data_IF_456552462387
#
_entry.id   IF_456552462387
#
_cell.length_a   1.000
_cell.length_b   1.000
_cell.length_c   1.000
_cell.angle_alpha   90.00
_cell.angle_beta   90.00
_cell.angle_gamma   90.00
#
_symmetry.space_group_name_H-M   'P 1'
#
loop_
_entity.id
_entity.type
_entity.pdbx_description
1 polymer ?
#
# COMPACT_ATOMS: atom_id res chain seq x y z
N UNK A 1 -1.81 -21.54 -37.53
CA UNK A 1 -1.98 -20.18 -37.80
C UNK A 1 -3.37 -19.47 -37.93
N UNK A 2 -3.98 -18.65 -36.30
CA UNK A 2 -5.22 -17.96 -36.23
C UNK A 2 -5.55 -17.28 -34.88
N UNK A 3 -4.24 -16.12 -35.31
CA UNK A 3 -4.73 -14.79 -34.71
C UNK A 3 -5.74 -14.96 -33.01
N UNK A 4 -5.25 -14.69 -32.23
CA UNK A 4 -6.27 -14.87 -31.04
C UNK A 4 -6.22 -13.34 -30.93
N UNK A 5 -7.59 -12.88 -30.75
CA UNK A 5 -8.03 -11.53 -30.68
C UNK A 5 -7.93 -11.03 -29.50
N UNK A 6 -7.31 -9.77 -29.31
CA UNK A 6 -7.66 -8.92 -28.14
C UNK A 6 -8.81 -8.40 -28.13
N UNK A 7 -9.50 -9.04 -27.20
CA UNK A 7 -10.87 -8.80 -26.84
C UNK A 7 -10.73 -7.07 -26.09
N UNK A 8 -10.67 -5.77 -26.38
CA UNK A 8 -10.80 -4.74 -25.93
C UNK A 8 -12.24 -4.75 -24.92
N UNK A 9 -12.31 -4.81 -24.01
CA UNK A 9 -13.72 -4.48 -23.08
C UNK A 9 -13.96 -3.38 -23.90
N UNK A 10 -15.32 -3.79 -23.96
CA UNK A 10 -16.64 -2.12 -24.06
C UNK A 10 -16.66 -1.23 -23.12
N UNK A 11 -15.55 -0.70 -22.75
CA UNK A 11 -15.98 0.37 -21.89
C UNK A 11 -16.04 1.84 -22.68
N UNK A 12 -15.84 1.58 -23.95
CA UNK A 12 -15.15 2.89 -24.21
C UNK A 12 -16.29 4.01 -24.98
N UNK A 13 -17.62 4.26 -25.10
CA UNK A 13 -18.58 5.28 -25.88
C UNK A 13 -19.14 5.68 -24.82
N UNK A 14 -19.03 5.62 -23.29
CA UNK A 14 -19.73 7.05 -22.84
C UNK A 14 -18.56 8.03 -21.68
N UNK A 15 -17.49 8.07 -22.25
CA UNK A 15 -16.72 9.23 -21.68
C UNK A 15 -16.32 10.03 -22.24
N UNK A 16 -16.59 11.55 -21.75
CA UNK A 16 -16.54 12.94 -22.27
C UNK A 16 -15.26 12.88 -23.03
N UNK A 17 -14.99 13.32 -24.52
CA UNK A 17 -13.86 13.57 -25.01
C UNK A 17 -12.25 14.07 -24.41
N UNK A 18 -12.65 15.05 -23.04
CA UNK A 18 -11.18 14.97 -22.13
C UNK A 18 -11.27 13.67 -21.17
N UNK A 19 -11.95 13.09 -20.80
CA UNK A 19 -11.73 12.01 -20.22
C UNK A 19 -10.80 11.09 -20.95
N UNK A 20 -11.60 10.84 -22.12
CA UNK A 20 -10.69 10.08 -23.21
C UNK A 20 -9.18 9.84 -23.03
N UNK A 21 -8.69 11.37 -23.60
CA UNK A 21 -7.17 11.67 -23.64
C UNK A 21 -6.43 11.95 -22.60
N UNK A 22 -7.00 12.43 -21.52
CA UNK A 22 -6.48 11.62 -20.26
C UNK A 22 -6.24 10.63 -19.63
N UNK A 23 -7.21 9.32 -20.55
CA UNK A 23 -6.97 8.07 -20.20
C UNK A 23 -6.14 7.71 -21.27
N UNK A 24 -5.93 8.00 -22.50
CA UNK A 24 -5.06 7.79 -23.40
C UNK A 24 -3.63 7.75 -23.13
N UNK A 25 -3.34 9.52 -22.65
CA UNK A 25 -2.24 10.05 -21.76
C UNK A 25 -1.45 8.85 -20.50
N UNK A 26 -2.44 9.00 -19.67
CA UNK A 26 -2.49 8.01 -18.76
C UNK A 26 -1.81 6.71 -18.80
N UNK A 27 -2.49 5.81 -19.93
CA UNK A 27 -2.37 4.43 -20.26
C UNK A 27 -1.01 4.53 -21.08
N UNK A 28 -0.42 5.41 -21.53
CA UNK A 28 0.84 5.10 -22.38
C UNK A 28 2.16 5.74 -21.35
N UNK A 29 1.95 6.35 -20.46
CA UNK A 29 2.55 6.59 -18.98
C UNK A 29 2.71 5.22 -18.19
N UNK A 30 1.89 4.40 -17.86
CA UNK A 30 1.56 3.59 -17.54
C UNK A 30 2.31 2.53 -17.54
N UNK A 31 2.15 2.50 -19.05
CA UNK A 31 3.03 1.13 -20.19
C UNK A 31 4.25 1.85 -20.27
N UNK A 32 4.96 2.82 -20.50
CA UNK A 32 6.34 3.29 -20.37
C UNK A 32 6.71 3.14 -19.01
N UNK A 33 6.47 3.27 -18.07
CA UNK A 33 7.14 3.44 -17.11
C UNK A 33 6.23 2.98 -15.45
N UNK A 34 5.47 1.44 -15.76
CA UNK A 34 4.93 0.66 -14.60
C UNK A 34 5.17 0.85 -13.01
N UNK A 35 6.81 0.87 -12.90
CA UNK A 35 7.76 0.58 -11.49
C UNK A 35 6.80 2.14 -10.94
N UNK A 36 7.96 3.41 -11.90
CA UNK A 36 7.75 4.68 -11.09
C UNK A 36 5.97 4.95 -11.30
N UNK A 37 5.17 4.30 -11.44
CA UNK A 37 3.58 4.99 -11.65
C UNK A 37 3.32 4.42 -9.70
N UNK A 38 4.12 2.76 -9.95
CA UNK A 38 3.45 2.25 -8.71
C UNK A 38 4.40 2.92 -7.06
N UNK A 39 5.47 3.06 -7.63
CA UNK A 39 6.42 4.10 -6.17
C UNK A 39 5.77 5.08 -6.03
N UNK A 40 5.29 6.12 -7.13
CA UNK A 40 5.10 7.31 -6.24
C UNK A 40 3.61 7.10 -5.90
N UNK A 41 2.54 6.15 -6.50
CA UNK A 41 1.06 6.03 -6.30
C UNK A 41 1.27 5.44 -4.09
N UNK A 42 2.17 4.67 -4.42
CA UNK A 42 2.48 4.20 -2.87
C UNK A 42 3.25 5.38 -1.78
N UNK A 43 4.04 6.40 -2.59
CA UNK A 43 4.20 7.12 -1.41
C UNK A 43 3.38 8.30 -1.41
N UNK A 44 2.59 8.96 -2.19
CA UNK A 44 1.14 9.39 -1.70
C UNK A 44 0.50 8.68 -1.00
N UNK A 45 -0.41 7.43 -1.35
CA UNK A 45 -0.71 6.76 -0.48
C UNK A 45 -0.16 6.56 1.03
N UNK A 46 0.83 6.36 1.46
CA UNK A 46 1.78 6.20 2.96
C UNK A 46 1.49 7.38 3.25
N UNK A 47 1.61 8.87 2.59
CA UNK A 47 1.42 10.15 3.30
C UNK A 47 0.15 10.62 3.21
N UNK A 48 -0.73 10.18 2.67
CA UNK A 48 -1.81 10.33 2.80
C UNK A 48 -2.83 9.69 4.16
N UNK A 49 -2.57 8.46 4.06
CA UNK A 49 -2.67 7.61 5.45
C UNK A 49 -2.44 8.16 6.43
N UNK A 50 -1.19 8.47 6.95
CA UNK A 50 -0.34 9.37 7.93
C UNK A 50 -1.44 10.59 8.02
N UNK A 51 -1.58 11.45 7.53
CA UNK A 51 -2.45 12.70 7.75
C UNK A 51 -4.18 12.31 7.95
N UNK A 52 -4.43 10.93 7.76
CA UNK A 52 -6.11 10.50 8.16
C UNK A 52 -5.63 9.72 9.34
N UNK A 53 -4.61 9.28 9.88
CA UNK A 53 -4.64 8.49 10.74
C UNK A 53 -3.62 9.64 11.75
N UNK A 54 -3.43 10.78 11.78
CA UNK A 54 -2.98 11.92 12.54
C UNK A 54 -4.21 12.78 12.92
N UNK A 55 -5.40 12.58 11.84
CA UNK A 55 -6.44 13.54 11.87
C UNK A 55 -7.65 12.49 12.83
N UNK A 56 -7.67 11.49 12.61
CA UNK A 56 -8.58 10.34 13.37
C UNK A 56 -8.01 10.50 15.13
N UNK A 57 -6.73 10.44 15.28
CA UNK A 57 -5.86 10.27 16.54
C UNK A 57 -5.64 11.80 17.26
N UNK A 58 -6.67 12.49 16.50
CA UNK A 58 -7.19 14.32 16.88
C UNK A 58 -5.43 14.66 17.42
N UNK A 59 -4.20 14.67 16.99
CA UNK A 59 -3.34 14.96 16.62
C UNK A 59 -3.27 16.63 16.34
N UNK A 60 -2.94 17.64 17.08
CA UNK A 60 -3.18 19.00 16.39
C UNK A 60 -1.97 19.82 16.72
N UNK A 61 -1.42 20.54 16.10
CA UNK A 61 -1.29 20.72 14.58
C UNK A 61 -0.53 19.17 14.00
N UNK A 62 -0.49 18.89 12.77
CA UNK A 62 -0.29 18.08 11.86
C UNK A 62 1.46 17.86 11.83
N UNK A 63 1.94 17.08 12.26
CA UNK A 63 2.65 16.75 11.70
C UNK A 63 3.75 16.30 10.65
N UNK A 64 3.91 17.43 9.70
CA UNK A 64 4.04 17.54 8.26
C UNK A 64 5.56 16.55 8.09
N UNK A 65 6.44 16.64 8.99
CA UNK A 65 7.75 16.47 8.85
C UNK A 65 7.70 14.54 8.66
N UNK A 66 6.56 13.80 9.84
CA UNK A 66 6.54 12.76 9.37
C UNK A 66 5.70 12.22 8.28
N UNK A 67 4.42 13.19 8.03
CA UNK A 67 3.93 12.45 6.96
C UNK A 67 4.78 12.32 5.88
N UNK A 68 6.07 13.76 5.39
CA UNK A 68 6.91 13.42 4.39
C UNK A 68 7.77 12.07 4.48
N UNK A 69 8.06 11.91 5.56
CA UNK A 69 8.95 10.51 6.43
C UNK A 69 7.74 9.16 6.17
N UNK A 70 6.79 9.50 5.81
CA UNK A 70 6.17 8.02 5.74
C UNK A 70 5.26 8.31 4.19
N UNK A 71 5.69 9.28 3.46
CA UNK A 71 5.62 9.53 2.00
C UNK A 71 6.78 8.47 1.46
N UNK A 72 7.91 9.28 1.63
CA UNK A 72 9.31 8.86 1.39
C UNK A 72 9.52 7.30 1.62
N UNK A 73 9.06 6.74 2.92
CA UNK A 73 9.29 4.95 3.15
C UNK A 73 8.21 4.30 2.20
N UNK A 74 6.64 4.97 1.69
CA UNK A 74 5.92 4.55 0.79
C UNK A 74 6.84 4.89 -0.75
N UNK A 75 7.68 5.55 -0.83
CA UNK A 75 8.46 6.02 -2.28
C UNK A 75 9.75 5.15 -2.44
N UNK A 76 10.13 4.82 -1.37
CA UNK A 76 11.53 3.95 -1.61
C UNK A 76 11.11 2.69 -1.05
N UNK A 77 10.55 2.30 -0.49
CA UNK A 77 10.32 0.63 -0.09
C UNK A 77 8.77 0.04 -0.26
N UNK A 78 7.90 0.93 0.11
CA UNK A 78 6.41 0.23 -0.39
C UNK A 78 6.63 0.23 -1.47
N UNK A 79 6.67 1.46 -2.16
CA UNK A 79 6.70 1.05 -3.84
C UNK A 79 7.57 -0.08 -4.90
N UNK A 80 8.72 -0.06 -4.17
CA UNK A 80 9.21 -1.41 -5.28
C UNK A 80 8.78 -2.78 -4.46
N UNK A 81 8.86 -2.98 -3.16
CA UNK A 81 8.51 -3.98 -2.63
C UNK A 81 6.99 -4.41 -2.93
N UNK A 82 6.39 -3.48 -3.21
CA UNK A 82 4.97 -3.62 -3.66
C UNK A 82 5.10 -4.30 -5.48
N UNK A 83 5.72 -3.49 -6.41
CA UNK A 83 6.49 -3.59 -7.32
C UNK A 83 6.43 -5.00 -7.42
N UNK A 84 7.81 -5.71 -7.05
CA UNK A 84 8.21 -7.21 -6.83
C UNK A 84 7.12 -7.76 -6.89
N UNK A 85 6.14 -7.51 -5.78
CA UNK A 85 5.16 -8.39 -5.42
C UNK A 85 4.12 -8.92 -6.03
N UNK A 86 4.03 -7.56 -6.85
CA UNK A 86 2.69 -7.76 -8.06
C UNK A 86 3.28 -8.87 -9.23
N UNK A 87 4.55 -8.56 -9.39
CA UNK A 87 5.63 -9.62 -10.62
C UNK A 87 5.98 -10.73 -10.22
N UNK A 88 5.57 -11.07 -9.41
CA UNK A 88 5.80 -12.46 -8.25
C UNK A 88 4.21 -12.98 -8.61
N UNK A 89 3.02 -12.43 -7.97
CA UNK A 89 2.00 -12.60 -7.89
C UNK A 89 1.50 -13.12 -9.41
N UNK A 90 2.01 -12.30 -10.54
CA UNK A 90 1.85 -12.32 -12.14
C UNK A 90 1.95 -14.26 -12.38
N UNK A 91 3.12 -13.92 -11.81
CA UNK A 91 3.71 -15.40 -11.84
C UNK A 91 3.76 -16.67 -11.62
N UNK A 92 3.23 -16.43 -10.74
CA UNK A 92 2.77 -17.55 -9.33
C UNK A 92 0.96 -17.73 -9.14
N UNK A 93 0.32 -17.13 -9.13
CA UNK A 93 -1.27 -16.83 -8.59
C UNK A 93 -1.61 -17.07 -10.04
N UNK A 94 -2.45 -18.23 -10.29
CA UNK A 94 -3.75 -18.56 -11.61
C UNK A 94 -3.00 -17.93 -12.82
N UNK A 95 -1.91 -18.38 -12.75
CA UNK A 95 -1.35 -18.76 -14.13
C UNK A 95 -1.93 -19.18 -15.44
N UNK A 96 -2.78 -20.21 -15.31
CA UNK A 96 -3.44 -20.81 -16.40
C UNK A 96 -5.00 -19.76 -16.33
N UNK A 97 -5.32 -19.03 -15.56
CA UNK A 97 -6.77 -17.92 -15.40
C UNK A 97 -6.23 -17.03 -15.17
N UNK A 98 -5.10 -15.71 -15.78
CA UNK A 98 -4.65 -14.59 -15.12
C UNK A 98 -5.50 -13.18 -14.67
N UNK A 99 -6.57 -13.64 -15.80
CA UNK A 99 -7.63 -12.03 -15.77
C UNK A 99 -8.78 -13.12 -15.55
N UNK A 100 -9.34 -14.24 -14.84
CA UNK A 100 -10.21 -14.73 -14.09
C UNK A 100 -10.66 -13.74 -12.87
N UNK A 101 -12.11 -13.38 -12.44
CA UNK A 101 -12.45 -12.73 -11.43
C UNK A 101 -12.02 -13.07 -9.79
N UNK A 102 -11.89 -14.67 -9.96
CA UNK A 102 -10.68 -15.14 -8.55
C UNK A 102 -9.53 -14.70 -8.61
N UNK A 103 -8.74 -14.98 -9.16
CA UNK A 103 -7.36 -14.01 -9.51
C UNK A 103 -7.46 -12.80 -9.26
N UNK A 104 -8.20 -11.75 -9.85
CA UNK A 104 -7.79 -10.62 -9.93
C UNK A 104 -8.19 -10.47 -7.75
N UNK A 105 -9.40 -11.10 -7.60
CA UNK A 105 -9.65 -11.04 -5.98
C UNK A 105 -8.40 -11.32 -5.08
N UNK A 106 -8.28 -12.65 -5.61
CA UNK A 106 -6.60 -12.71 -4.69
C UNK A 106 -5.53 -11.89 -4.63
N UNK A 107 -5.28 -11.75 -6.06
CA UNK A 107 -4.50 -10.60 -5.87
C UNK A 107 -4.72 -9.16 -5.30
N UNK A 108 -5.58 -8.98 -5.44
CA UNK A 108 -6.02 -7.35 -4.94
C UNK A 108 -6.01 -7.47 -3.12
N UNK A 109 -6.67 -8.92 -2.64
CA UNK A 109 -6.28 -8.99 -1.26
C UNK A 109 -5.07 -8.99 -0.73
N UNK A 110 -4.30 -9.82 -1.47
CA UNK A 110 -2.76 -9.91 -1.11
C UNK A 110 -2.19 -8.42 -1.43
N UNK A 111 -2.55 -8.14 -2.47
CA UNK A 111 -1.74 -6.24 -2.11
C UNK A 111 -2.10 -5.68 -1.19
N UNK A 112 -3.45 -5.74 -1.14
CA UNK A 112 -4.27 -5.24 0.50
C UNK A 112 -3.50 -5.11 1.82
N UNK A 113 -3.14 -6.59 2.24
CA UNK A 113 -2.82 -7.01 3.22
C UNK A 113 -1.23 -6.92 3.20
N UNK A 114 0.12 -6.94 1.80
CA UNK A 114 0.81 -6.34 2.02
C UNK A 114 1.09 -5.03 2.25
N UNK A 115 0.00 -4.50 1.89
CA UNK A 115 0.64 -2.56 1.99
C UNK A 115 -0.39 -2.37 3.20
N UNK A 116 -1.05 -2.74 4.11
CA UNK A 116 -1.29 -2.53 5.59
C UNK A 116 -0.16 -3.07 6.15
N UNK A 117 0.28 -4.18 6.01
CA UNK A 117 1.76 -4.21 6.49
C UNK A 117 2.97 -3.52 6.55
N UNK A 118 3.50 -3.11 5.47
CA UNK A 118 4.39 -2.33 5.32
C UNK A 118 4.29 -0.86 5.89
N UNK A 119 2.87 -0.67 6.19
CA UNK A 119 2.44 0.97 5.77
C UNK A 119 2.13 0.72 8.00
N UNK A 120 2.25 0.17 8.70
CA UNK A 120 2.64 -0.62 9.70
C UNK A 120 4.04 -0.30 10.49
N UNK A 121 4.41 -1.43 9.42
CA UNK A 121 5.73 -0.96 9.48
C UNK A 121 6.43 0.22 9.63
N UNK A 122 6.35 1.02 8.48
CA UNK A 122 6.66 2.15 8.56
C UNK A 122 6.31 3.12 9.60
N UNK A 123 5.32 3.17 10.06
CA UNK A 123 4.60 4.07 11.38
C UNK A 123 5.56 3.44 12.26
N UNK A 124 5.72 2.36 12.88
CA UNK A 124 6.14 2.30 14.14
C UNK A 124 7.71 2.29 13.50
N UNK A 125 8.05 2.63 12.46
CA UNK A 125 9.72 3.14 12.69
C UNK A 125 9.34 4.53 12.74
N UNK A 126 9.02 5.60 11.94
CA UNK A 126 8.91 6.80 12.04
C UNK A 126 8.10 6.98 13.47
N UNK A 127 7.09 6.68 13.93
CA UNK A 127 6.30 7.46 14.84
C UNK A 127 6.58 6.46 16.12
N UNK A 128 7.56 7.24 17.16
CA UNK A 128 8.13 6.70 18.45
C UNK A 128 6.71 6.19 19.45
N UNK A 129 5.83 6.94 19.48
CA UNK A 129 4.73 6.63 20.86
C UNK A 129 4.24 5.36 20.19
N UNK A 130 4.25 5.18 18.98
CA UNK A 130 3.32 3.74 17.88
C UNK A 130 4.17 3.02 18.37
N UNK A 131 5.41 2.73 17.98
CA UNK A 131 6.67 1.74 18.63
C UNK A 131 6.97 1.71 19.76
N UNK A 132 6.87 2.49 21.09
CA UNK A 132 6.41 1.80 21.72
C UNK A 132 5.16 0.99 22.47
N UNK A 133 3.48 1.42 22.04
CA UNK A 133 2.79 0.72 22.41
C UNK A 133 2.82 -0.94 21.65
N UNK A 134 3.81 -0.86 20.49
CA UNK A 134 3.41 -2.04 19.60
C UNK A 134 4.95 -3.09 20.48
N UNK A 135 5.63 -2.34 21.35
CA UNK A 135 6.99 -2.87 22.19
C UNK A 135 6.04 -3.67 23.18
N UNK A 136 5.34 -2.86 23.84
CA UNK A 136 4.88 -3.09 25.08
C UNK A 136 3.56 -4.32 25.08
N UNK A 137 3.05 -4.25 23.45
CA UNK A 137 1.86 -5.76 23.21
C UNK A 137 2.87 -7.15 23.09
N UNK A 138 4.60 -7.06 23.20
CA UNK A 138 5.14 -8.28 22.56
C UNK A 138 5.81 -8.30 24.17
N UNK A 139 6.19 -7.16 24.93
CA UNK A 139 6.78 -7.99 26.42
C UNK A 139 5.91 -8.57 26.91
N UNK A 140 6.36 -10.12 27.76
CA UNK A 140 5.26 -10.79 28.15
C UNK A 140 5.17 -9.66 29.53
N UNK A 141 3.98 -9.61 30.39
CA UNK A 141 4.10 -8.69 31.22
C UNK A 141 4.35 -9.28 32.29
N UNK A 142 5.83 -8.66 32.84
CA UNK A 142 6.42 -9.15 34.07
C UNK A 142 5.74 -9.02 35.43
N UNK A 143 5.46 -10.43 35.83
CA UNK A 143 4.90 -10.30 37.00
C UNK A 143 4.80 -8.94 38.20
N UNK A 144 3.84 -8.53 38.68
CA UNK A 144 3.65 -7.98 39.95
C UNK A 144 4.85 -7.98 40.63
N UNK A 145 6.22 -7.62 41.42
CA UNK A 145 6.76 -7.54 42.50
C UNK A 145 5.94 -8.17 43.56
N UNK A 146 5.81 -8.96 44.46
CA UNK A 146 5.32 -9.17 45.76
C UNK A 146 5.24 -7.92 46.63
N UNK A 147 4.76 -7.33 47.11
CA UNK A 147 4.79 -6.37 47.98
C UNK A 147 5.95 -6.80 49.70
N UNK A 148 6.82 -6.07 49.26
CA UNK A 148 7.60 -6.56 50.74
C UNK A 148 6.67 -5.72 52.00
N UNK A 149 5.96 -7.12 52.80
CA UNK A 149 5.30 -6.86 53.51
C UNK A 149 6.23 -6.30 54.93
N UNK A 150 5.51 -4.98 55.06
CA UNK A 150 6.53 -4.21 56.91
C UNK A 150 6.58 -5.40 57.68
N UNK A 151 8.13 -5.34 58.24
CA UNK A 151 8.06 -5.85 59.35
C UNK A 151 9.30 -4.25 59.90
#
# INVERSE_FOLDING_TARGET
MNSGGSRSLPLGTRLARPVQRLWGSASKTISRHPFLLKTVTSGIGFGFGDVLFQLGTRRRPLDWRRTAAMGAAGLAVGGPVGYYFIMWMERNIMTSAPHSKLALTVKVTLDQVLGFALWHAALAAINEPHRQTCLQLVQPKTKPQPDAKLH
#
